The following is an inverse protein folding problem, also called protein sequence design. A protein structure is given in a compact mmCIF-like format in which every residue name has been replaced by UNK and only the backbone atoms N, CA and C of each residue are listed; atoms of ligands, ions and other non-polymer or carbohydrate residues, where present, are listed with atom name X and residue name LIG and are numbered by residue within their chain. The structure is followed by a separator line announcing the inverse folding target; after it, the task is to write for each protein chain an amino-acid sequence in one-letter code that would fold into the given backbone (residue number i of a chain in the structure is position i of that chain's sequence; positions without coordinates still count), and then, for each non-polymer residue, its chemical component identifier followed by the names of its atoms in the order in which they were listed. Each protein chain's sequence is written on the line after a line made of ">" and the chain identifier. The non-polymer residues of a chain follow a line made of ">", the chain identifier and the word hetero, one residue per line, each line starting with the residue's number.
data_IF_157723756938
#
_entry.id   IF_157723756938
#
_cell.length_a   1.000
_cell.length_b   1.000
_cell.length_c   1.000
_cell.angle_alpha   90.00
_cell.angle_beta   90.00
_cell.angle_gamma   90.00
#
_symmetry.space_group_name_H-M   'P 1'
#
loop_
_entity.id
_entity.type
_entity.pdbx_description
1 polymer ?
#
# COMPACT_ATOMS: atom_id res chain seq x y z
N UNK A 1 -15.51 4.20 -17.07
CA UNK A 1 -14.87 4.45 -16.12
C UNK A 1 -15.43 4.44 -14.76
N UNK A 2 -15.08 3.96 -13.59
CA UNK A 2 -15.68 3.39 -12.33
C UNK A 2 -14.99 3.99 -11.39
N UNK A 3 -15.15 5.10 -10.06
CA UNK A 3 -14.53 5.39 -9.11
C UNK A 3 -15.43 4.58 -8.03
N UNK A 4 -14.31 4.15 -6.95
CA UNK A 4 -14.94 3.40 -5.66
C UNK A 4 -13.74 3.91 -4.72
N UNK A 5 -14.03 4.36 -3.27
CA UNK A 5 -13.45 4.25 -2.65
C UNK A 5 -13.75 3.58 -1.29
N UNK A 6 -13.33 3.16 -0.40
CA UNK A 6 -13.63 2.30 0.89
C UNK A 6 -12.28 2.93 1.76
N UNK A 7 -12.41 2.54 3.16
CA UNK A 7 -11.64 3.23 4.20
C UNK A 7 -11.59 1.53 5.27
N UNK A 8 -10.37 1.51 5.32
CA UNK A 8 -10.01 0.54 6.90
C UNK A 8 -9.54 1.10 8.03
N UNK A 9 -9.53 0.70 8.89
CA UNK A 9 -8.96 1.55 10.55
C UNK A 9 -8.41 0.37 11.45
N UNK A 10 -6.98 0.16 11.49
CA UNK A 10 -6.65 -0.82 12.30
C UNK A 10 -5.82 -1.05 13.82
N UNK A 11 -5.49 -1.16 14.59
CA UNK A 11 -4.86 -0.99 15.54
C UNK A 11 -3.07 -1.51 15.08
N UNK A 12 -2.10 -0.94 15.79
CA UNK A 12 -0.55 -1.65 15.51
C UNK A 12 -0.09 -1.09 16.75
N UNK A 13 0.54 -2.54 17.40
CA UNK A 13 1.37 -2.48 18.60
C UNK A 13 2.81 -1.70 18.62
N UNK A 14 2.60 -0.61 17.87
CA UNK A 14 3.75 0.08 17.84
C UNK A 14 3.73 1.54 17.45
N UNK A 15 5.11 2.62 18.03
CA UNK A 15 4.40 4.37 17.79
C UNK A 15 4.17 4.06 16.58
N UNK A 16 3.75 5.56 17.02
CA UNK A 16 3.29 5.82 14.94
C UNK A 16 4.45 6.43 14.58
N UNK A 17 5.15 6.48 14.87
CA UNK A 17 6.73 7.47 14.32
C UNK A 17 7.54 6.00 13.60
N UNK A 18 7.38 4.81 14.33
CA UNK A 18 7.91 3.45 13.43
C UNK A 18 6.84 3.21 12.75
N UNK A 19 5.64 2.95 12.84
CA UNK A 19 4.70 2.69 11.77
C UNK A 19 4.69 3.65 10.44
N UNK A 20 5.09 4.91 10.78
CA UNK A 20 5.51 5.41 9.65
C UNK A 20 6.68 5.29 8.45
N UNK A 21 7.70 5.02 9.40
CA UNK A 21 8.75 4.68 9.11
C UNK A 21 8.54 3.95 8.31
N UNK A 22 8.29 2.67 8.53
CA UNK A 22 7.82 1.42 8.39
C UNK A 22 7.41 1.53 7.03
N UNK A 23 6.23 2.17 6.71
CA UNK A 23 4.93 2.23 5.48
C UNK A 23 5.85 3.80 4.46
N UNK A 24 6.59 4.40 5.07
CA UNK A 24 7.00 5.71 4.20
C UNK A 24 8.72 4.57 3.31
N UNK A 25 9.76 3.59 3.70
CA UNK A 25 10.09 3.05 3.05
C UNK A 25 9.85 1.91 2.50
N UNK A 26 9.79 2.09 0.46
CA UNK A 26 9.47 1.41 -0.18
C UNK A 26 9.51 0.09 -0.64
N UNK A 27 10.68 -0.41 0.09
CA UNK A 27 10.98 -1.96 0.03
C UNK A 27 10.40 -2.40 1.13
N UNK A 28 9.41 -1.66 2.09
CA UNK A 28 8.75 -2.73 3.21
C UNK A 28 7.06 -2.96 2.85
N UNK A 29 6.85 -2.29 1.43
CA UNK A 29 5.91 -2.53 0.90
C UNK A 29 5.45 -4.66 0.33
N UNK A 30 6.94 -4.67 -0.13
CA UNK A 30 7.22 -6.38 -0.19
C UNK A 30 6.57 -6.81 1.14
N UNK A 31 5.67 -7.79 0.85
CA UNK A 31 5.10 -8.75 2.36
C UNK A 31 4.38 -7.93 3.00
N UNK A 32 4.08 -6.55 2.57
CA UNK A 32 2.43 -5.89 2.83
C UNK A 32 1.38 -5.59 2.00
N UNK A 33 2.05 -6.36 0.77
CA UNK A 33 0.83 -6.25 -0.51
C UNK A 33 1.37 -8.58 -0.59
N UNK A 34 0.19 -8.86 -0.76
CA UNK A 34 0.35 -10.36 -0.78
C UNK A 34 1.35 -10.45 -2.51
N UNK A 35 1.00 -9.73 -3.37
CA UNK A 35 1.20 -9.36 -4.78
C UNK A 35 2.55 -8.80 -4.95
N UNK A 36 2.97 -7.86 -4.03
CA UNK A 36 4.25 -7.10 -4.72
C UNK A 36 5.63 -7.98 -4.26
N UNK A 37 6.33 -8.52 -4.79
CA UNK A 37 7.11 -9.61 -5.32
C UNK A 37 8.50 -8.69 -5.39
N UNK A 38 8.64 -7.24 -5.58
CA UNK A 38 9.69 -6.06 -5.85
C UNK A 38 9.17 -5.42 -5.63
N UNK A 39 10.53 -4.43 -5.49
CA UNK A 39 10.25 -2.66 -5.79
C UNK A 39 11.77 -2.49 -6.18
N UNK A 40 11.52 -1.45 -6.95
CA UNK A 40 12.59 -1.41 -8.25
C UNK A 40 12.40 0.24 -8.41
N UNK A 41 14.08 0.98 -9.41
CA UNK A 41 13.86 2.16 -9.36
C UNK A 41 13.27 3.27 -8.35
N UNK A 42 13.80 3.25 -7.60
CA UNK A 42 13.53 4.51 -6.39
C UNK A 42 14.07 5.64 -6.45
N UNK A 43 14.00 6.40 -6.64
CA UNK A 43 14.19 7.84 -6.99
C UNK A 43 13.67 8.85 -6.14
N UNK A 44 14.39 9.64 -5.34
CA UNK A 44 13.55 11.01 -4.47
C UNK A 44 13.86 12.13 -5.60
N UNK A 45 12.38 12.50 -5.25
CA UNK A 45 12.26 13.64 -6.27
C UNK A 45 12.76 14.90 -5.04
N UNK A 46 12.26 15.20 -3.94
CA UNK A 46 12.58 15.64 -3.23
C UNK A 46 12.48 15.24 -1.79
N UNK A 47 12.43 15.81 -0.53
CA UNK A 47 12.83 15.49 0.79
C UNK A 47 11.30 14.62 1.03
N UNK A 48 10.32 14.63 0.62
CA UNK A 48 8.99 14.29 1.12
C UNK A 48 8.64 13.48 -0.27
N UNK A 49 9.22 13.74 -1.70
CA UNK A 49 8.18 12.87 -2.26
C UNK A 49 9.49 12.08 -3.54
N UNK A 50 8.89 10.31 -3.07
CA UNK A 50 9.63 9.40 -3.86
C UNK A 50 8.97 9.04 -5.13
N UNK A 51 9.26 8.85 -5.90
CA UNK A 51 9.28 7.71 -6.73
C UNK A 51 9.86 6.32 -7.07
N UNK A 52 8.88 5.21 -7.56
CA UNK A 52 9.57 4.03 -7.52
C UNK A 52 8.32 3.11 -8.23
N UNK A 53 8.95 1.67 -9.30
CA UNK A 53 8.03 0.87 -9.35
C UNK A 53 7.56 -0.19 -8.60
N UNK A 54 6.83 -0.46 -7.89
CA UNK A 54 6.27 -1.93 -7.65
C UNK A 54 5.83 -2.86 -8.60
N UNK A 55 6.33 -3.78 -8.32
CA UNK A 55 5.93 -5.05 -9.08
C UNK A 55 5.14 -6.16 -8.84
N UNK A 56 3.92 -6.43 -8.92
CA UNK A 56 2.86 -7.15 -8.26
C UNK A 56 2.88 -8.26 -9.65
N UNK A 57 2.99 -9.32 -9.21
CA UNK A 57 2.92 -11.02 -9.60
C UNK A 57 1.28 -11.70 -9.25
N UNK A 58 1.07 -11.57 -10.76
CA UNK A 58 -0.67 -12.22 -10.87
C UNK A 58 -0.23 -13.61 -11.14
N UNK A 59 -0.80 -14.80 -10.44
CA UNK A 59 -0.60 -16.22 -10.95
C UNK A 59 -1.98 -17.01 -11.91
N UNK A 60 -1.75 -16.26 -12.84
CA UNK A 60 -2.59 -16.57 -14.06
C UNK A 60 -3.13 -18.17 -13.79
N UNK A 61 -4.03 -19.42 -14.48
CA UNK A 61 -4.47 -20.25 -14.67
C UNK A 61 -3.49 -21.22 -15.52
N UNK A 62 -2.73 -22.31 -14.58
CA UNK A 62 -1.90 -22.76 -14.91
C UNK A 62 0.00 -21.78 -14.66
N UNK A 63 1.30 -22.18 -15.13
CA UNK A 63 2.32 -21.61 -14.86
C UNK A 63 2.41 -20.65 -15.11
N UNK A 64 1.50 -20.13 -16.31
CA UNK A 64 1.24 -18.44 -16.38
C UNK A 64 1.17 -17.62 -15.19
N UNK A 65 2.54 -16.28 -15.30
CA UNK A 65 2.45 -15.44 -14.24
C UNK A 65 2.99 -14.10 -15.21
N UNK A 66 2.12 -13.23 -14.49
CA UNK A 66 1.88 -11.59 -15.28
C UNK A 66 2.26 -10.86 -14.24
N UNK A 67 3.79 -10.26 -14.42
CA UNK A 67 3.80 -9.18 -13.51
C UNK A 67 3.91 -8.16 -14.09
N UNK A 68 2.47 -7.31 -13.21
CA UNK A 68 2.43 -5.94 -13.59
C UNK A 68 3.36 -4.99 -13.02
N UNK A 69 3.49 -3.74 -13.59
CA UNK A 69 4.20 -3.09 -13.10
C UNK A 69 3.97 -1.56 -13.00
N UNK A 70 3.66 -1.46 -11.77
CA UNK A 70 3.17 -0.16 -11.06
C UNK A 70 3.75 0.64 -10.73
N UNK A 71 3.58 2.12 -11.60
CA UNK A 71 4.31 3.02 -11.11
C UNK A 71 3.83 3.81 -9.99
N UNK A 72 4.79 4.28 -9.03
CA UNK A 72 4.33 4.53 -7.66
C UNK A 72 5.03 6.42 -7.41
N UNK A 73 3.63 7.05 -7.22
CA UNK A 73 4.43 8.40 -6.27
C UNK A 73 3.63 8.23 -5.00
N UNK A 74 5.10 9.04 -4.10
CA UNK A 74 4.99 8.16 -2.63
C UNK A 74 5.54 10.01 -2.16
N UNK A 75 4.48 10.29 -1.56
CA UNK A 75 4.45 12.15 -0.80
C UNK A 75 4.59 11.54 0.57
N UNK A 76 4.90 12.12 1.38
CA UNK A 76 4.73 12.65 2.75
C UNK A 76 4.05 13.62 3.52
N UNK A 77 3.02 13.28 3.28
CA UNK A 77 2.11 14.81 3.29
C UNK A 77 2.09 15.69 4.93
N UNK A 78 2.17 14.86 5.39
CA UNK A 78 2.40 15.25 7.29
C UNK A 78 2.91 14.57 7.76
N UNK A 79 4.57 15.00 7.67
CA UNK A 79 6.08 14.20 8.20
C UNK A 79 5.24 13.46 9.72
N UNK A 80 5.74 12.06 9.90
CA UNK A 80 5.62 11.07 10.92
C UNK A 80 4.01 10.36 11.33
N UNK A 81 3.59 11.67 10.13
CA UNK A 81 1.32 11.20 10.30
C UNK A 81 1.04 10.37 8.81
N UNK A 82 1.15 10.84 7.51
CA UNK A 82 0.52 10.79 6.78
C UNK A 82 1.09 10.92 5.33
N UNK A 83 1.17 9.60 5.24
CA UNK A 83 1.55 8.72 3.67
C UNK A 83 0.34 8.78 2.73
N UNK A 84 1.06 9.27 1.28
CA UNK A 84 0.08 9.57 0.25
C UNK A 84 0.57 8.79 -0.94
N UNK A 85 -0.37 7.64 -1.50
CA UNK A 85 0.43 6.99 -2.83
C UNK A 85 -0.49 7.25 -3.48
N UNK A 86 0.19 7.30 -5.30
CA UNK A 86 -0.62 7.01 -6.18
C UNK A 86 0.04 6.31 -6.96
N UNK A 87 -0.92 5.05 -7.33
CA UNK A 87 -0.44 4.24 -8.19
C UNK A 87 -1.13 4.00 -9.42
N UNK A 88 -0.31 3.40 -10.13
CA UNK A 88 -0.43 3.59 -11.86
C UNK A 88 -0.45 2.69 -12.45
N UNK A 89 -1.27 1.73 -13.03
CA UNK A 89 -0.53 -0.03 -13.66
C UNK A 89 -0.79 0.73 -14.98
N UNK A 90 -0.44 -0.65 -15.99
CA UNK A 90 -0.88 -0.60 -17.40
C UNK A 90 -2.17 -0.90 -17.94
N UNK A 91 -2.78 -1.33 -16.84
CA UNK A 91 -4.01 -1.83 -16.96
C UNK A 91 -5.41 -0.68 -17.14
N UNK A 92 -4.80 0.46 -17.00
CA UNK A 92 -5.76 1.87 -16.89
C UNK A 92 -6.37 1.84 -15.68
N UNK A 93 -5.64 1.00 -14.39
CA UNK A 93 -6.23 0.93 -13.05
C UNK A 93 -5.67 1.98 -12.35
N UNK A 94 -6.13 3.60 -11.61
CA UNK A 94 -5.13 3.76 -10.75
C UNK A 94 -5.76 3.69 -9.46
N UNK A 95 -4.62 3.99 -8.18
CA UNK A 95 -4.98 3.81 -7.46
C UNK A 95 -4.55 4.97 -5.91
N UNK A 96 -5.52 5.75 -5.40
CA UNK A 96 -4.74 6.76 -4.43
C UNK A 96 -5.18 5.65 -3.02
N UNK A 97 -3.73 5.67 -2.56
CA UNK A 97 -3.44 5.09 -0.61
C UNK A 97 -3.57 6.46 -0.11
N UNK A 98 -3.92 7.06 1.02
CA UNK A 98 -4.01 7.52 2.35
C UNK A 98 -3.59 7.06 3.04
N UNK A 99 -2.52 6.89 3.80
CA UNK A 99 -2.36 6.43 4.91
C UNK A 99 -2.48 7.40 6.46
N UNK A 100 -3.34 7.17 7.34
CA UNK A 100 -3.13 8.18 8.40
C UNK A 100 -2.74 7.18 9.17
N UNK A 101 -2.04 8.12 10.30
CA UNK A 101 -1.39 7.20 11.50
C UNK A 101 -1.52 7.77 12.33
N UNK A 102 -2.07 7.36 13.27
CA UNK A 102 -2.81 8.36 14.90
C UNK A 102 -2.01 7.87 16.46
N UNK A 103 -1.33 8.57 17.36
CA UNK A 103 -1.30 7.91 18.31
C UNK A 103 -2.51 6.76 19.10
N UNK A 104 -2.46 5.60 19.46
CA UNK A 104 -3.63 5.12 20.59
C UNK A 104 -2.44 4.60 21.86
N UNK A 105 -3.67 4.40 22.93
CA UNK A 105 -3.12 3.65 24.07
C UNK A 105 -1.91 2.50 24.06
N UNK A 106 -2.28 1.67 23.13
CA UNK A 106 -1.56 0.11 22.87
C UNK A 106 -1.00 0.37 21.85
N UNK A 107 -0.56 1.88 21.05
CA UNK A 107 0.63 2.12 19.99
C UNK A 107 0.05 3.00 19.38
N UNK A 108 -0.48 2.37 17.87
CA UNK A 108 -0.92 3.46 16.87
C UNK A 108 -2.16 2.83 16.20
N UNK A 109 -3.05 3.74 15.88
CA UNK A 109 -3.88 2.59 15.02
C UNK A 109 -3.56 3.91 13.40
N UNK A 110 -3.70 2.77 12.41
CA UNK A 110 -3.46 3.03 10.96
C UNK A 110 -4.63 2.80 10.12
N UNK A 111 -5.21 4.06 9.78
CA UNK A 111 -6.12 4.30 8.99
C UNK A 111 -5.80 4.31 7.31
N UNK A 112 -6.54 3.39 6.51
CA UNK A 112 -6.18 3.73 5.36
C UNK A 112 -7.19 3.67 4.33
N UNK A 113 -7.14 4.76 3.36
CA UNK A 113 -8.26 5.09 2.43
C UNK A 113 -7.60 4.84 1.00
N UNK A 114 -8.82 3.92 0.42
CA UNK A 114 -8.11 3.49 -0.78
C UNK A 114 -8.96 4.40 -1.85
N UNK A 115 -8.49 4.72 -2.77
CA UNK A 115 -9.79 5.85 -3.88
C UNK A 115 -8.80 4.77 -5.24
N UNK A 116 -10.23 3.86 -6.03
CA UNK A 116 -9.58 3.24 -7.25
C UNK A 116 -10.37 4.05 -8.25
N UNK A 117 -9.74 3.97 -9.28
CA UNK A 117 -10.06 4.71 -10.81
C UNK A 117 -9.99 3.10 -12.08
N UNK A 118 -10.87 3.03 -12.38
CA UNK A 118 -10.88 1.90 -13.41
C UNK A 118 -11.74 1.37 -14.34
N UNK A 119 -11.74 0.91 -15.49
CA UNK A 119 -12.74 0.16 -16.69
C UNK A 119 -13.58 -0.53 -15.73
N UNK A 120 -14.62 0.05 -16.20
CA UNK A 120 -16.12 -0.34 -15.58
C UNK A 120 -16.24 -2.18 -15.58
N UNK A 121 -15.69 -2.75 -16.77
CA UNK A 121 -15.49 -4.66 -16.80
C UNK A 121 -14.68 -4.66 -16.31
N UNK A 122 -13.63 -3.97 -15.32
CA UNK A 122 -12.59 -4.69 -14.11
C UNK A 122 -13.18 -4.57 -12.71
N UNK A 123 -14.22 -3.87 -12.58
CA UNK A 123 -14.94 -3.29 -11.39
C UNK A 123 -14.57 -4.29 -10.49
N UNK A 124 -15.32 -5.55 -10.61
CA UNK A 124 -15.27 -6.29 -10.19
C UNK A 124 -14.31 -6.88 -9.18
N UNK A 125 -13.13 -7.70 -10.47
CA UNK A 125 -11.69 -7.77 -10.16
C UNK A 125 -11.02 -6.99 -9.20
N UNK A 126 -10.87 -5.84 -9.54
CA UNK A 126 -10.28 -4.61 -9.04
C UNK A 126 -10.57 -4.66 -7.52
N UNK A 127 -11.51 -4.54 -7.48
CA UNK A 127 -12.52 -4.39 -5.74
C UNK A 127 -12.12 -5.73 -5.15
N UNK A 128 -11.70 -6.77 -5.33
CA UNK A 128 -12.03 -7.88 -4.70
C UNK A 128 -10.28 -7.98 -4.60
N UNK A 129 -9.51 -7.70 -5.22
CA UNK A 129 -8.15 -7.69 -5.02
C UNK A 129 -8.07 -6.78 -4.14
N UNK A 130 -8.61 -5.37 -4.32
CA UNK A 130 -7.81 -4.54 -3.36
C UNK A 130 -8.42 -4.53 -2.07
N UNK A 131 -9.59 -5.41 -1.71
CA UNK A 131 -9.85 -5.61 -0.15
C UNK A 131 -8.93 -6.54 -0.22
N UNK A 132 -9.03 -8.07 -0.43
CA UNK A 132 -7.94 -8.74 -0.20
C UNK A 132 -6.73 -8.37 0.27
N UNK A 133 -5.85 -7.48 -0.17
CA UNK A 133 -4.35 -6.55 -0.24
C UNK A 133 -4.39 -5.67 1.26
N UNK A 134 -5.71 -4.98 1.03
CA UNK A 134 -6.32 -4.35 2.63
C UNK A 134 -5.95 -5.46 3.94
N UNK A 135 -6.87 -6.13 3.48
CA UNK A 135 -7.00 -7.35 4.89
C UNK A 135 -5.40 -7.98 5.33
N UNK A 136 -5.16 -8.72 4.19
CA UNK A 136 -3.73 -8.65 4.34
C UNK A 136 -2.38 -7.83 4.76
N UNK A 137 -2.47 -6.88 4.13
CA UNK A 137 -1.88 -5.42 4.78
C UNK A 137 -2.21 -5.07 6.64
N UNK A 138 -2.94 -5.13 6.74
CA UNK A 138 -3.06 -4.90 8.44
C UNK A 138 -2.90 -5.91 8.79
N UNK A 139 -3.05 -7.50 8.70
CA UNK A 139 -2.42 -8.60 9.53
C UNK A 139 -1.28 -8.14 9.30
N UNK A 140 -0.56 -8.19 7.96
CA UNK A 140 1.38 -8.26 7.94
C UNK A 140 1.77 -7.01 8.84
N UNK A 141 1.32 -5.51 8.65
CA UNK A 141 1.89 -4.68 9.17
C UNK A 141 1.70 -5.17 11.13
N UNK A 142 0.55 -5.39 11.44
CA UNK A 142 0.82 -6.20 13.05
C UNK A 142 1.41 -7.12 13.22
N UNK A 143 1.61 -8.16 11.97
CA UNK A 143 2.78 -9.55 12.75
C UNK A 143 4.28 -8.55 12.87
N UNK A 144 4.89 -7.97 11.70
CA UNK A 144 5.69 -7.08 11.49
C UNK A 144 5.91 -6.51 13.19
N UNK A 145 5.39 -5.46 13.56
CA UNK A 145 5.47 -4.36 14.69
C UNK A 145 5.36 -5.25 15.77
N UNK A 146 4.70 -6.12 16.11
CA UNK A 146 4.94 -7.46 16.97
C UNK A 146 6.39 -7.98 17.23
N UNK A 147 6.73 -8.46 16.44
CA UNK A 147 8.05 -9.01 15.96
C UNK A 147 9.46 -8.20 15.94
N UNK A 148 9.38 -7.16 15.77
CA UNK A 148 9.89 -6.36 15.74
C UNK A 148 10.82 -5.60 17.26
N UNK A 149 10.38 -6.39 18.18
CA UNK A 149 10.72 -5.84 19.44
C UNK A 149 11.75 -7.33 19.68
N UNK A 150 12.97 -6.78 19.62
CA UNK A 150 14.41 -6.67 19.78
C UNK A 150 15.01 -5.94 20.43
#
# INVERSE_FOLDING_TARGET
>A
MRIETFTDSFPVAAPPESVHAHLAEPTNHIGLSPLIVAVRDIRRESREVLRYVAVERFRLLGPLRYDNRLRVTQTDTVPGRQLVMEVRSSARVRVRFVFDVAPAPAGSVVTVTATLRMPTLLRGYVLRTARRVQAFRARALAERMAGAVD
#
